data_IF_042637039363
#
_entry.id   IF_042637039363
#
_cell.length_a   1.000
_cell.length_b   1.000
_cell.length_c   1.000
_cell.angle_alpha   90.00
_cell.angle_beta   90.00
_cell.angle_gamma   90.00
#
_symmetry.space_group_name_H-M   'P 1'
#
loop_
_entity.id
_entity.type
_entity.pdbx_description
1 polymer ?
#
# COMPACT_ATOMS: atom_id res chain seq x y z
N UNK A 1 0.48 -81.31 -60.19
CA UNK A 1 2.02 -82.25 -60.95
C UNK A 1 2.40 -80.98 -61.77
N UNK A 2 3.93 -80.92 -61.89
CA UNK A 2 5.02 -81.53 -61.09
C UNK A 2 6.03 -80.46 -60.79
N UNK A 3 6.80 -79.92 -59.41
CA UNK A 3 8.23 -79.52 -59.56
C UNK A 3 8.64 -80.45 -60.80
N UNK A 4 10.22 -78.82 -60.63
CA UNK A 4 11.14 -79.76 -60.31
C UNK A 4 11.78 -78.93 -59.78
N UNK A 5 13.09 -79.08 -59.15
CA UNK A 5 14.17 -79.22 -58.10
C UNK A 5 15.30 -78.10 -58.70
N UNK A 6 15.96 -77.86 -57.87
CA UNK A 6 17.49 -77.80 -57.51
C UNK A 6 18.37 -76.84 -58.08
N UNK A 7 19.27 -76.28 -58.07
CA UNK A 7 20.80 -76.36 -58.15
C UNK A 7 21.11 -75.54 -56.88
N UNK A 8 22.19 -75.66 -56.01
CA UNK A 8 22.66 -74.80 -54.97
C UNK A 8 24.46 -74.47 -56.26
N UNK A 9 24.25 -73.22 -55.62
CA UNK A 9 25.90 -72.85 -56.11
C UNK A 9 26.03 -71.82 -54.86
N UNK A 10 27.30 -72.61 -54.09
CA UNK A 10 28.24 -71.95 -53.29
C UNK A 10 28.82 -71.28 -53.57
N UNK A 11 28.54 -69.42 -53.17
CA UNK A 11 29.71 -68.70 -53.44
C UNK A 11 29.97 -68.02 -51.87
N UNK A 12 31.00 -68.55 -51.54
CA UNK A 12 31.21 -67.72 -49.99
C UNK A 12 31.65 -66.43 -50.38
N UNK A 13 30.96 -65.43 -49.29
CA UNK A 13 31.14 -63.75 -49.39
C UNK A 13 31.96 -64.14 -48.12
N UNK A 14 33.20 -63.44 -47.67
CA UNK A 14 34.09 -62.74 -46.69
C UNK A 14 33.36 -61.45 -46.18
N UNK A 15 33.14 -61.56 -45.41
CA UNK A 15 32.35 -60.36 -45.13
C UNK A 15 33.76 -59.30 -43.76
N UNK A 16 34.66 -59.04 -44.77
CA UNK A 16 35.37 -58.28 -43.76
C UNK A 16 34.91 -57.17 -42.94
N UNK A 17 34.56 -57.71 -41.77
CA UNK A 17 34.07 -56.38 -40.28
C UNK A 17 35.34 -55.29 -40.27
N UNK A 18 34.95 -54.25 -41.42
CA UNK A 18 35.85 -53.09 -40.52
C UNK A 18 35.24 -52.63 -39.01
N UNK A 19 36.10 -52.88 -38.17
CA UNK A 19 35.68 -51.96 -36.85
C UNK A 19 36.22 -50.98 -37.00
N UNK A 20 35.25 -49.82 -37.36
CA UNK A 20 35.85 -48.51 -36.76
C UNK A 20 35.30 -48.27 -35.62
N UNK A 21 36.60 -47.96 -34.34
CA UNK A 21 36.56 -47.71 -33.44
C UNK A 21 36.39 -46.07 -33.25
N UNK A 22 35.64 -45.87 -32.87
CA UNK A 22 34.68 -44.84 -32.28
C UNK A 22 34.94 -44.00 -31.58
N UNK A 23 36.52 -43.29 -31.04
CA UNK A 23 36.51 -42.54 -30.24
C UNK A 23 35.86 -41.44 -29.61
N UNK A 24 35.06 -41.76 -28.67
CA UNK A 24 34.42 -40.56 -28.29
C UNK A 24 34.97 -39.65 -27.26
N UNK A 25 35.74 -38.69 -27.71
CA UNK A 25 36.33 -37.61 -27.47
C UNK A 25 35.31 -36.94 -26.09
N UNK A 26 35.53 -37.46 -25.18
CA UNK A 26 34.49 -36.92 -23.74
C UNK A 26 35.58 -35.50 -23.95
N UNK A 27 34.86 -34.52 -23.86
CA UNK A 27 35.32 -32.77 -24.18
C UNK A 27 34.82 -32.96 -22.81
N UNK A 28 35.97 -32.91 -21.08
CA UNK A 28 36.18 -32.56 -20.49
C UNK A 28 35.78 -31.01 -20.34
N UNK A 29 34.55 -30.22 -20.40
CA UNK A 29 33.95 -29.27 -20.15
C UNK A 29 34.75 -28.93 -18.89
N UNK A 30 35.83 -27.95 -18.40
CA UNK A 30 36.29 -27.38 -16.93
C UNK A 30 35.32 -26.77 -16.92
N UNK A 31 34.41 -27.05 -16.01
CA UNK A 31 33.39 -26.17 -15.02
C UNK A 31 34.40 -24.98 -14.35
N UNK A 32 33.47 -23.79 -14.98
CA UNK A 32 34.48 -22.64 -14.43
C UNK A 32 33.82 -22.64 -12.83
N UNK A 33 34.83 -22.16 -12.37
CA UNK A 33 34.69 -22.79 -10.27
C UNK A 33 33.97 -21.73 -9.81
N UNK A 34 32.97 -22.53 -8.89
CA UNK A 34 31.97 -21.26 -8.19
C UNK A 34 33.10 -20.84 -7.32
N UNK A 35 33.07 -19.50 -6.88
CA UNK A 35 33.82 -19.16 -5.59
C UNK A 35 32.67 -18.37 -5.14
N UNK A 36 32.75 -18.88 -3.70
CA UNK A 36 32.19 -18.35 -2.47
C UNK A 36 32.88 -17.17 -2.40
N UNK A 37 33.03 -15.39 -1.81
CA UNK A 37 33.30 -14.92 -0.96
C UNK A 37 33.38 -15.31 0.31
N UNK A 38 34.58 -15.02 1.05
CA UNK A 38 34.74 -15.01 2.05
C UNK A 38 33.89 -13.24 2.69
N UNK A 39 33.83 -13.99 4.10
CA UNK A 39 33.80 -12.46 4.97
C UNK A 39 34.56 -11.92 5.18
N UNK A 40 34.43 -10.60 5.55
CA UNK A 40 36.07 -9.39 5.37
C UNK A 40 37.18 -9.95 6.68
N UNK A 41 38.35 -10.46 5.69
CA UNK A 41 39.27 -11.35 6.36
C UNK A 41 39.09 -12.16 6.37
N UNK A 42 38.05 -12.83 5.87
CA UNK A 42 38.90 -14.43 5.55
C UNK A 42 38.51 -14.62 3.87
N UNK A 43 39.19 -15.95 3.56
CA UNK A 43 39.62 -16.17 2.52
C UNK A 43 38.39 -17.00 1.89
N UNK A 44 38.21 -16.67 0.42
CA UNK A 44 37.32 -16.99 -0.40
C UNK A 44 37.30 -18.71 -0.67
N UNK A 45 36.58 -19.42 -0.76
CA UNK A 45 36.47 -21.41 -1.26
C UNK A 45 35.68 -21.37 -2.46
N UNK A 46 36.15 -22.16 -2.92
CA UNK A 46 35.47 -23.34 -4.00
C UNK A 46 34.43 -23.87 -3.45
N UNK A 47 33.25 -23.36 -4.24
CA UNK A 47 32.15 -24.34 -3.68
C UNK A 47 31.94 -25.82 -5.18
N UNK A 48 30.65 -26.11 -4.71
CA UNK A 48 30.39 -26.90 -5.59
C UNK A 48 28.90 -26.54 -6.28
N UNK A 49 28.47 -27.00 -7.50
CA UNK A 49 26.87 -26.46 -8.40
C UNK A 49 25.97 -27.13 -7.26
N UNK A 50 25.88 -27.93 -6.44
CA UNK A 50 25.07 -28.59 -5.21
C UNK A 50 25.26 -27.15 -4.25
N UNK A 51 26.53 -27.46 -3.51
CA UNK A 51 26.77 -26.30 -3.10
C UNK A 51 26.27 -24.78 -2.83
N UNK A 52 26.18 -24.53 -3.85
CA UNK A 52 26.05 -23.44 -4.61
C UNK A 52 24.21 -22.85 -4.82
N UNK A 53 23.83 -24.25 -4.93
CA UNK A 53 22.20 -24.52 -5.43
C UNK A 53 21.56 -24.01 -3.90
N UNK A 54 22.56 -24.81 -3.01
CA UNK A 54 21.71 -24.56 -1.08
C UNK A 54 22.29 -23.66 -0.68
N UNK A 55 23.27 -22.57 -1.14
CA UNK A 55 23.14 -21.38 -0.82
C UNK A 55 22.30 -20.25 -1.19
N UNK A 56 22.19 -20.87 -2.50
CA UNK A 56 21.40 -19.84 -3.53
C UNK A 56 19.39 -20.25 -2.69
N UNK A 57 19.44 -21.55 -2.46
CA UNK A 57 18.04 -21.87 -1.74
C UNK A 57 17.54 -20.30 -1.26
N UNK A 58 16.60 -20.27 -1.46
CA UNK A 58 15.92 -19.02 -1.07
C UNK A 58 15.14 -19.38 0.19
N UNK A 59 15.33 -18.86 1.11
CA UNK A 59 15.37 -18.97 2.85
C UNK A 59 14.25 -18.38 3.53
N UNK A 60 12.93 -18.85 3.83
CA UNK A 60 11.98 -18.51 4.40
C UNK A 60 12.01 -17.95 6.01
N UNK A 61 11.62 -17.10 6.30
CA UNK A 61 11.70 -16.91 8.62
C UNK A 61 10.77 -17.46 8.92
N UNK A 62 11.11 -17.06 10.18
CA UNK A 62 10.11 -17.81 10.99
C UNK A 62 8.49 -16.69 11.01
N UNK A 63 8.59 -15.54 11.16
CA UNK A 63 8.29 -14.19 10.46
C UNK A 63 7.48 -14.20 9.39
N UNK A 64 8.07 -14.57 8.17
CA UNK A 64 7.24 -14.94 7.29
C UNK A 64 6.10 -15.79 7.69
N UNK A 65 6.48 -17.19 7.73
CA UNK A 65 5.35 -17.91 8.25
C UNK A 65 4.41 -17.60 9.12
N UNK A 66 5.11 -16.77 10.09
CA UNK A 66 3.56 -16.33 10.86
C UNK A 66 2.93 -15.16 10.51
N UNK A 67 4.03 -14.50 9.47
CA UNK A 67 2.52 -12.74 9.28
C UNK A 67 2.07 -14.09 8.06
N UNK A 68 2.00 -14.85 7.49
CA UNK A 68 1.17 -15.43 6.24
C UNK A 68 -0.38 -15.83 6.56
N UNK A 69 0.29 -16.82 8.31
CA UNK A 69 -0.67 -17.22 9.07
C UNK A 69 -1.93 -16.69 10.09
N UNK A 70 -1.24 -15.05 9.99
CA UNK A 70 -1.80 -14.46 10.75
C UNK A 70 -2.84 -13.51 9.61
N UNK A 71 -1.99 -13.15 8.59
CA UNK A 71 -2.40 -12.55 7.24
C UNK A 71 -3.62 -13.36 7.18
N UNK A 72 -4.34 -14.56 6.79
CA UNK A 72 -5.00 -15.18 6.58
C UNK A 72 -6.41 -14.88 6.92
N UNK A 73 -6.72 -14.86 8.57
CA UNK A 73 -7.66 -15.01 8.95
C UNK A 73 -8.29 -13.49 9.39
N UNK A 74 -7.31 -12.43 8.83
CA UNK A 74 -6.86 -11.48 9.07
C UNK A 74 -8.25 -10.94 7.74
N UNK A 75 -7.49 -11.41 6.99
CA UNK A 75 -8.46 -11.02 5.37
C UNK A 75 -9.65 -12.16 5.24
N UNK A 76 -10.07 -12.81 5.73
CA UNK A 76 -11.07 -13.16 5.97
C UNK A 76 -12.15 -12.38 6.82
N UNK A 77 -11.84 -12.18 7.96
CA UNK A 77 -12.81 -10.89 8.63
C UNK A 77 -13.16 -9.90 7.81
N UNK A 78 -12.15 -9.85 6.50
CA UNK A 78 -12.57 -8.57 5.44
C UNK A 78 -13.61 -8.95 4.92
N UNK A 79 -13.39 -9.96 4.02
CA UNK A 79 -14.34 -10.34 3.26
C UNK A 79 -16.09 -10.60 4.33
N UNK A 80 -16.11 -11.39 5.85
CA UNK A 80 -16.97 -11.06 6.60
C UNK A 80 -17.69 -9.95 6.74
N UNK A 81 -16.84 -9.22 6.77
CA UNK A 81 -17.85 -7.56 6.72
C UNK A 81 -18.13 -7.18 5.82
N UNK A 82 -17.20 -7.19 4.90
CA UNK A 82 -17.78 -7.13 3.31
C UNK A 82 -18.97 -7.96 2.50
N UNK A 83 -19.30 -8.88 3.24
CA UNK A 83 -20.42 -10.04 3.26
C UNK A 83 -21.63 -9.23 3.41
N UNK A 84 -21.94 -8.58 4.40
CA UNK A 84 -22.72 -7.88 5.41
C UNK A 84 -23.41 -6.89 4.43
N UNK A 85 -22.41 -6.33 3.64
CA UNK A 85 -23.28 -4.93 2.47
C UNK A 85 -24.16 -5.05 1.71
N UNK A 86 -24.59 -6.00 1.16
CA UNK A 86 -25.68 -6.20 0.44
C UNK A 86 -26.88 -6.18 0.81
N UNK A 87 -27.08 -7.14 2.29
CA UNK A 87 -28.54 -7.02 3.01
C UNK A 87 -28.38 -5.66 4.16
N UNK A 88 -27.56 -4.67 4.04
CA UNK A 88 -27.18 -3.64 5.08
C UNK A 88 -27.52 -2.15 4.40
N UNK A 89 -27.19 -2.13 3.18
CA UNK A 89 -27.19 -1.29 2.57
C UNK A 89 -27.53 -0.89 1.14
N UNK A 90 -28.24 -0.23 0.61
CA UNK A 90 -28.59 0.43 -1.33
C UNK A 90 -27.31 1.40 -1.53
N UNK A 91 -26.33 1.85 -0.66
CA UNK A 91 -25.40 2.97 -1.18
C UNK A 91 -24.60 2.22 -2.02
N UNK A 92 -24.70 2.29 -3.28
CA UNK A 92 -23.91 2.02 -4.54
C UNK A 92 -21.90 2.05 -4.53
N UNK A 93 -21.89 3.21 -3.94
CA UNK A 93 -20.19 3.44 -3.70
C UNK A 93 -19.97 2.27 -2.66
N UNK A 94 -20.64 2.13 -1.55
CA UNK A 94 -20.03 0.97 -0.75
C UNK A 94 -19.91 -0.02 -0.75
N UNK A 95 -21.25 -0.61 -1.96
CA UNK A 95 -21.59 -2.07 -1.70
C UNK A 95 -20.18 -1.75 -3.26
N UNK A 96 -19.77 -1.30 -4.37
CA UNK A 96 -18.96 -1.42 -4.78
C UNK A 96 -17.46 -1.27 -4.12
N UNK A 97 -17.65 -0.80 -3.31
CA UNK A 97 -15.93 -0.79 -2.26
C UNK A 97 -16.01 -2.60 -1.38
N UNK A 98 -17.00 -2.87 -0.99
CA UNK A 98 -17.33 -4.31 -0.29
C UNK A 98 -17.17 -5.11 -1.59
N UNK A 99 -17.28 -4.74 -2.97
CA UNK A 99 -17.55 -5.89 -3.65
C UNK A 99 -15.91 -6.10 -4.18
N UNK A 100 -15.37 -5.15 -3.91
CA UNK A 100 -13.95 -5.00 -4.62
C UNK A 100 -13.01 -5.75 -3.69
N UNK A 101 -13.11 -4.97 -2.41
CA UNK A 101 -12.51 -5.66 -1.12
C UNK A 101 -12.64 -7.38 -0.88
N UNK A 102 -13.95 -8.01 -1.30
CA UNK A 102 -13.99 -9.32 -1.22
C UNK A 102 -13.19 -10.10 -2.51
N UNK A 103 -13.18 -9.52 -3.71
CA UNK A 103 -12.16 -9.77 -5.00
C UNK A 103 -11.09 -9.86 -4.53
N UNK A 104 -10.11 -8.62 -4.02
CA UNK A 104 -8.87 -8.76 -3.97
C UNK A 104 -8.14 -9.19 -2.68
N UNK A 105 -9.41 -9.96 -1.71
CA UNK A 105 -8.99 -10.48 -0.47
C UNK A 105 -9.10 -12.05 -0.52
N UNK A 106 -9.97 -12.59 -1.37
CA UNK A 106 -10.24 -13.73 -1.60
C UNK A 106 -8.65 -14.41 -2.80
N UNK A 107 -7.97 -13.41 -3.47
CA UNK A 107 -6.67 -13.83 -4.50
C UNK A 107 -5.42 -13.61 -3.70
N UNK A 108 -5.51 -12.63 -2.66
CA UNK A 108 -4.25 -12.42 -1.60
C UNK A 108 -4.55 -14.03 -0.69
N UNK A 109 -5.53 -14.08 0.03
CA UNK A 109 -5.37 -15.37 0.53
C UNK A 109 -5.13 -16.80 -0.32
N UNK A 110 -5.63 -16.93 -1.50
CA UNK A 110 -5.46 -17.85 -2.21
C UNK A 110 -3.79 -18.45 -2.68
N UNK A 111 -3.01 -17.18 -2.78
CA UNK A 111 -1.43 -16.93 -2.86
C UNK A 111 -0.92 -17.11 -1.12
N UNK A 112 -1.40 -16.70 -0.29
CA UNK A 112 -0.69 -17.27 0.94
C UNK A 112 -0.80 -18.57 1.25
N UNK A 113 -2.27 -19.25 1.04
CA UNK A 113 -2.09 -20.09 1.41
C UNK A 113 -1.28 -21.26 0.32
N UNK A 114 -1.54 -21.11 -0.99
CA UNK A 114 -0.75 -21.49 -1.81
C UNK A 114 0.97 -21.69 -1.35
N UNK A 115 1.86 -20.24 -1.58
CA UNK A 115 2.82 -20.22 -1.33
C UNK A 115 3.11 -20.98 0.49
N UNK A 116 2.41 -21.10 1.52
CA UNK A 116 3.02 -22.33 2.59
C UNK A 116 2.02 -22.94 2.35
N UNK A 117 1.64 -24.12 1.01
CA UNK A 117 1.74 -25.16 0.61
C UNK A 117 2.81 -25.67 0.02
N UNK A 118 3.61 -24.70 -0.65
CA UNK A 118 4.37 -25.28 -1.85
C UNK A 118 5.84 -24.76 -0.68
N UNK A 119 5.50 -24.47 0.22
CA UNK A 119 6.80 -25.28 1.53
C UNK A 119 6.62 -26.09 2.22
N UNK A 120 5.20 -26.64 1.78
CA UNK A 120 5.07 -28.37 2.93
C UNK A 120 4.49 -27.68 4.19
N UNK A 121 4.01 -26.13 4.03
CA UNK A 121 3.56 -26.06 5.62
C UNK A 121 1.96 -25.88 5.34
N UNK A 122 1.45 -26.04 6.80
CA UNK A 122 0.33 -26.04 6.87
C UNK A 122 -0.69 -24.42 7.24
N UNK A 123 -1.74 -24.14 6.25
CA UNK A 123 -2.04 -22.77 6.28
C UNK A 123 -3.36 -23.17 7.25
N UNK A 124 -3.87 -22.02 8.29
CA UNK A 124 -4.83 -21.85 8.95
C UNK A 124 -5.99 -21.94 7.78
N UNK A 125 -7.11 -22.44 8.86
CA UNK A 125 -8.33 -22.04 8.16
C UNK A 125 -9.23 -20.33 8.15
N UNK A 126 -9.23 -19.99 7.44
CA UNK A 126 -10.20 -18.93 7.61
C UNK A 126 -10.82 -18.56 8.41
N UNK A 127 -11.61 -19.39 8.87
CA UNK A 127 -12.51 -18.96 10.24
C UNK A 127 -11.58 -19.01 11.38
N UNK A 128 -10.85 -19.72 11.67
CA UNK A 128 -9.95 -19.67 12.54
C UNK A 128 -9.98 -18.44 13.74
N UNK A 129 -10.30 -17.71 13.08
CA UNK A 129 -10.24 -16.44 14.25
C UNK A 129 -11.68 -16.14 15.13
N UNK A 130 -12.78 -17.39 14.89
CA UNK A 130 -13.72 -17.49 15.80
C UNK A 130 -13.72 -18.31 17.06
N UNK A 131 -12.65 -19.04 16.85
CA UNK A 131 -12.12 -20.13 17.81
C UNK A 131 -11.57 -19.56 18.92
N UNK A 132 -12.06 -19.81 20.06
CA UNK A 132 -11.69 -19.63 20.94
C UNK A 132 -10.52 -19.22 21.93
N UNK A 133 -9.90 -17.96 21.62
CA UNK A 133 -8.53 -17.95 22.05
C UNK A 133 -7.51 -17.70 21.27
N UNK A 134 -8.28 -17.52 20.28
CA UNK A 134 -7.41 -17.13 18.93
C UNK A 134 -6.99 -15.60 19.58
N UNK A 135 -5.91 -14.73 19.28
CA UNK A 135 -5.53 -13.78 19.67
C UNK A 135 -5.60 -13.25 18.21
N UNK A 136 -6.57 -12.12 18.46
CA UNK A 136 -6.27 -10.71 17.14
C UNK A 136 -5.56 -10.20 16.51
N UNK A 137 -5.13 -10.14 15.07
CA UNK A 137 -4.22 -9.34 15.06
C UNK A 137 -4.24 -7.76 15.05
N UNK A 138 -3.70 -7.11 14.57
CA UNK A 138 -3.85 -5.25 14.47
C UNK A 138 -4.86 -5.03 13.38
N UNK A 139 -5.52 -4.30 13.68
CA UNK A 139 -6.75 -3.71 13.13
C UNK A 139 -8.15 -5.07 13.24
N UNK A 140 -7.68 -6.23 13.56
CA UNK A 140 -8.88 -6.91 13.56
C UNK A 140 -9.84 -6.04 14.24
N UNK A 141 -11.00 -6.67 14.31
CA UNK A 141 -12.47 -6.03 15.03
C UNK A 141 -12.53 -6.82 15.78
N UNK A 142 -12.65 -6.49 17.29
CA UNK A 142 -13.42 -7.46 18.13
C UNK A 142 -14.82 -7.88 17.95
N UNK A 143 -15.33 -8.80 19.09
CA UNK A 143 -16.64 -9.12 18.86
C UNK A 143 -17.38 -8.48 18.97
N UNK A 144 -17.98 -7.18 19.72
CA UNK A 144 -18.52 -6.24 19.96
C UNK A 144 -18.61 -5.57 19.04
N UNK A 145 -17.60 -5.14 18.34
CA UNK A 145 -17.71 -4.39 17.06
C UNK A 145 -17.98 -4.99 15.24
N UNK A 146 -18.18 -6.09 15.32
CA UNK A 146 -18.78 -7.13 14.39
C UNK A 146 -20.35 -6.78 15.31
N UNK A 147 -20.64 -7.60 16.21
CA UNK A 147 -22.10 -7.31 16.54
C UNK A 147 -22.61 -6.12 16.28
N UNK A 148 -22.08 -4.89 16.92
CA UNK A 148 -22.47 -3.32 16.30
C UNK A 148 -22.65 -3.29 14.66
N UNK A 149 -21.65 -3.35 13.40
CA UNK A 149 -21.56 -3.53 12.44
C UNK A 149 -22.62 -4.26 11.72
N UNK A 150 -22.88 -5.89 12.46
CA UNK A 150 -24.08 -6.44 12.10
C UNK A 150 -25.67 -6.17 12.60
N UNK A 151 -25.17 -5.34 13.68
CA UNK A 151 -26.86 -5.11 14.02
C UNK A 151 -26.93 -3.10 12.65
N UNK A 152 -26.45 -2.88 12.22
CA UNK A 152 -26.10 -1.56 11.88
C UNK A 152 -27.30 -1.58 10.56
N UNK A 153 -27.64 -0.75 10.06
CA UNK A 153 -28.35 -0.42 8.50
C UNK A 153 -28.40 0.94 8.09
N UNK A 154 -28.25 0.60 6.60
CA UNK A 154 -28.17 2.49 5.90
C UNK A 154 -27.48 3.16 6.39
N UNK A 155 -27.16 4.49 6.28
CA UNK A 155 -25.90 5.20 6.89
C UNK A 155 -25.20 4.75 7.70
N UNK A 156 -25.91 4.42 8.89
CA UNK A 156 -24.91 4.02 9.62
C UNK A 156 -24.36 3.05 9.75
N UNK A 157 -24.71 1.68 9.00
CA UNK A 157 -23.66 0.89 8.46
C UNK A 157 -22.59 0.91 7.42
N UNK A 158 -23.37 2.18 6.75
CA UNK A 158 -22.27 2.56 5.37
C UNK A 158 -20.58 3.42 6.42
N UNK A 159 -21.28 3.84 7.90
CA UNK A 159 -19.83 4.67 8.20
C UNK A 159 -19.25 3.80 8.90
N UNK A 160 -20.14 2.79 9.77
CA UNK A 160 -19.01 1.69 10.50
C UNK A 160 -18.39 1.27 9.96
N UNK A 161 -19.02 0.65 7.80
CA UNK A 161 -18.69 -0.32 7.55
C UNK A 161 -16.91 0.33 7.07
N UNK A 162 -17.04 1.12 6.65
CA UNK A 162 -15.90 2.27 6.40
C UNK A 162 -14.81 2.47 7.22
N UNK A 163 -15.27 3.15 8.44
CA UNK A 163 -14.29 3.31 9.41
C UNK A 163 -13.68 2.29 10.07
N UNK A 164 -14.40 0.97 10.30
CA UNK A 164 -14.10 -0.65 10.39
C UNK A 164 -13.18 -0.74 9.65
N UNK A 165 -13.40 -0.67 7.87
CA UNK A 165 -12.10 -1.48 7.11
C UNK A 165 -11.12 -0.60 7.10
N UNK A 166 -11.60 0.87 6.92
CA UNK A 166 -10.14 1.40 7.23
C UNK A 166 -8.61 1.42 8.10
N UNK A 167 -9.63 1.21 9.45
CA UNK A 167 -8.67 0.42 10.41
C UNK A 167 -7.72 -0.74 10.38
N UNK A 168 -9.15 -1.62 9.63
CA UNK A 168 -8.61 -3.02 9.27
C UNK A 168 -7.38 -2.84 8.48
N UNK A 169 -7.44 -2.17 7.58
CA UNK A 169 -6.24 -2.00 5.92
C UNK A 169 -5.21 -1.54 6.98
N UNK A 170 -5.53 -0.61 7.54
CA UNK A 170 -4.53 0.04 8.50
C UNK A 170 -3.50 -0.89 9.38
N UNK A 171 -4.59 -1.81 9.91
CA UNK A 171 -3.98 -2.95 10.45
C UNK A 171 -2.72 -4.24 9.74
N UNK A 172 -3.20 -3.86 8.76
CA UNK A 172 -2.43 -5.20 7.38
C UNK A 172 -0.89 -4.26 7.19
N UNK A 173 -1.03 -3.07 6.98
CA UNK A 173 -0.01 -2.35 6.75
C UNK A 173 1.12 -2.41 8.14
N UNK A 174 0.95 -2.18 8.89
CA UNK A 174 1.21 -2.00 10.31
C UNK A 174 2.35 -3.42 10.12
N UNK A 175 0.89 -4.47 10.00
CA UNK A 175 1.98 -6.12 9.82
C UNK A 175 3.04 -6.11 8.93
N UNK A 176 2.25 -6.32 7.59
CA UNK A 176 3.90 -5.55 6.65
C UNK A 176 4.98 -4.96 7.05
N UNK A 177 4.72 -4.11 7.92
CA UNK A 177 5.82 -2.98 8.36
C UNK A 177 6.63 -4.19 9.68
N UNK A 178 5.75 -4.51 10.53
CA UNK A 178 6.64 -5.26 11.37
C UNK A 178 7.41 -6.64 10.82
N UNK A 179 7.21 -7.12 9.99
CA UNK A 179 7.70 -7.98 9.11
C UNK A 179 8.86 -7.62 8.36
N UNK A 180 8.59 -6.58 7.40
CA UNK A 180 9.81 -5.70 7.44
C UNK A 180 10.80 -5.62 8.06
N UNK A 181 10.80 -5.05 9.27
CA UNK A 181 11.64 -4.80 10.67
C UNK A 181 12.29 -6.02 10.69
N UNK A 182 11.47 -7.47 10.53
CA UNK A 182 12.47 -8.46 11.20
C UNK A 182 13.84 -8.66 10.16
N UNK A 183 14.82 -8.99 10.79
CA UNK A 183 15.95 -9.48 10.02
C UNK A 183 15.86 -10.78 9.36
N UNK A 184 16.16 -11.12 8.04
CA UNK A 184 15.67 -11.99 7.08
C UNK A 184 14.52 -12.39 6.81
N UNK A 185 13.45 -11.80 7.33
CA UNK A 185 11.94 -11.68 6.46
C UNK A 185 12.38 -10.97 4.98
N UNK A 186 10.98 -11.91 3.97
CA UNK A 186 10.57 -11.17 3.17
C UNK A 186 11.87 -11.44 1.99
N UNK A 187 12.98 -12.78 1.88
CA UNK A 187 13.66 -13.06 1.08
C UNK A 187 13.61 -14.04 -0.44
N UNK A 188 12.12 -14.31 0.13
CA UNK A 188 11.37 -14.72 -0.92
C UNK A 188 10.87 -14.19 -1.98
N UNK A 189 11.12 -13.94 -2.94
CA UNK A 189 10.91 -12.99 -4.42
C UNK A 189 9.18 -13.24 -4.64
N UNK A 190 8.60 -14.28 -4.37
CA UNK A 190 7.38 -14.16 -4.73
C UNK A 190 6.88 -13.25 -3.18
N UNK A 191 7.09 -13.67 -1.96
CA UNK A 191 6.85 -13.26 -1.07
C UNK A 191 7.02 -11.44 -0.55
N UNK A 192 8.17 -10.88 -1.21
CA UNK A 192 8.78 -9.72 -0.78
C UNK A 192 7.80 -9.05 -2.37
N UNK A 193 7.44 -9.74 -3.65
CA UNK A 193 5.95 -8.64 -4.43
C UNK A 193 4.73 -8.92 -4.07
N UNK A 194 4.64 -10.24 -2.93
CA UNK A 194 3.36 -9.85 -2.34
C UNK A 194 3.29 -8.98 -1.28
N UNK A 195 3.88 -8.72 -0.38
CA UNK A 195 3.77 -7.82 0.47
C UNK A 195 4.24 -6.06 0.03
N UNK A 196 4.63 -6.12 -1.32
CA UNK A 196 4.54 -4.79 -2.09
C UNK A 196 3.29 -4.71 -2.28
N UNK A 197 2.44 -5.46 -3.22
CA UNK A 197 1.23 -5.71 -3.63
C UNK A 197 0.45 -5.26 -2.38
N UNK A 198 0.26 -5.91 -1.29
CA UNK A 198 -1.06 -5.68 0.01
C UNK A 198 -0.54 -4.33 0.13
N UNK A 199 0.45 -3.94 0.16
CA UNK A 199 1.02 -2.34 0.48
C UNK A 199 0.24 -1.46 -0.20
N UNK A 200 0.35 -1.66 -1.31
CA UNK A 200 0.17 -0.72 -2.45
C UNK A 200 -1.33 -0.93 -2.72
N UNK A 201 -1.97 -2.00 -2.92
CA UNK A 201 -3.55 -2.05 -2.68
C UNK A 201 -4.58 -1.53 -1.46
N UNK A 202 -3.99 -2.16 -0.04
CA UNK A 202 -4.35 -1.81 1.12
C UNK A 202 -4.19 -0.04 1.10
N UNK A 203 -3.46 0.59 0.98
CA UNK A 203 -2.79 1.61 0.59
C UNK A 203 -4.27 2.48 0.01
N UNK A 204 -4.31 2.19 -1.50
CA UNK A 204 -5.58 2.43 -2.34
C UNK A 204 -6.84 2.57 -2.16
N UNK A 205 -6.90 1.54 -1.71
CA UNK A 205 -8.37 1.18 -0.82
C UNK A 205 -8.81 1.87 0.80
N UNK A 206 -7.41 2.05 1.60
CA UNK A 206 -7.99 3.28 2.30
C UNK A 206 -8.27 4.72 1.96
N UNK A 207 -7.33 5.07 0.87
CA UNK A 207 -7.82 5.99 0.11
C UNK A 207 -9.28 6.30 -0.55
N UNK A 208 -9.85 5.48 -0.77
CA UNK A 208 -10.84 5.42 -1.63
C UNK A 208 -12.05 5.15 -0.40
N UNK A 209 -11.90 4.21 0.64
CA UNK A 209 -13.18 4.50 1.63
C UNK A 209 -12.83 5.75 2.08
N UNK A 210 -12.05 6.56 2.11
CA UNK A 210 -12.02 7.77 2.80
C UNK A 210 -12.40 8.73 2.25
N UNK A 211 -12.41 8.82 0.57
CA UNK A 211 -13.47 9.70 -0.38
C UNK A 211 -14.95 9.09 -0.21
N UNK A 212 -15.12 7.91 0.02
CA UNK A 212 -16.62 7.35 0.18
C UNK A 212 -16.89 8.02 1.55
N UNK A 213 -16.41 7.47 2.51
CA UNK A 213 -16.38 8.07 4.27
C UNK A 213 -16.96 9.59 4.26
N UNK A 214 -15.87 10.86 3.14
CA UNK A 214 -16.07 11.69 3.32
C UNK A 214 -17.37 12.28 2.25
N UNK A 215 -18.14 11.82 1.26
CA UNK A 215 -18.88 11.83 0.59
C UNK A 215 -20.28 11.36 1.09
N UNK A 216 -20.25 10.58 2.14
CA UNK A 216 -21.59 10.37 3.12
C UNK A 216 -21.59 11.44 4.36
N UNK A 217 -20.62 11.80 4.70
CA UNK A 217 -21.38 13.47 5.14
C UNK A 217 -21.83 14.54 4.49
N UNK A 218 -22.70 14.95 5.13
CA UNK A 218 -23.58 16.37 4.40
C UNK A 218 -22.02 17.27 4.58
N UNK A 219 -22.51 18.32 3.46
CA UNK A 219 -21.29 19.03 3.44
C UNK A 219 -21.01 20.22 4.48
N UNK A 220 -20.28 19.95 5.32
CA UNK A 220 -20.21 20.46 7.01
C UNK A 220 -20.89 22.31 6.65
N UNK A 221 -20.56 22.77 5.47
CA UNK A 221 -21.24 23.96 5.02
C UNK A 221 -22.67 24.72 4.73
N UNK A 222 -23.41 23.44 4.76
CA UNK A 222 -24.80 23.47 4.14
C UNK A 222 -25.45 23.78 5.67
N UNK A 223 -26.15 24.95 5.60
CA UNK A 223 -26.96 25.38 6.75
C UNK A 223 -25.86 26.30 7.53
N UNK A 224 -24.93 26.34 7.63
CA UNK A 224 -24.32 27.61 7.95
C UNK A 224 -25.26 29.05 8.06
N UNK A 225 -25.19 29.62 8.91
CA UNK A 225 -25.62 31.09 9.17
C UNK A 225 -24.59 31.97 8.03
N UNK A 226 -25.48 32.92 6.95
CA UNK A 226 -24.48 33.78 6.50
C UNK A 226 -24.87 35.12 7.19
N UNK A 227 -23.91 35.60 7.77
CA UNK A 227 -22.95 37.03 8.99
C UNK A 227 -22.12 37.40 8.60
N UNK A 228 -21.96 38.66 8.81
CA UNK A 228 -20.63 39.26 8.85
C UNK A 228 -19.81 39.13 10.01
N UNK A 229 -20.01 39.05 10.88
CA UNK A 229 -19.13 38.80 12.39
C UNK A 229 -19.67 37.34 12.69
N UNK A 230 -20.66 36.69 12.49
CA UNK A 230 -21.40 36.12 12.93
C UNK A 230 -22.23 34.73 12.03
N UNK A 231 -21.30 34.27 10.99
CA UNK A 231 -21.32 33.23 10.10
C UNK A 231 -21.09 31.96 10.69
N UNK A 232 -21.99 30.96 10.22
CA UNK A 232 -21.61 29.86 10.53
C UNK A 232 -20.00 29.44 10.42
N UNK A 233 -19.22 28.75 11.38
CA UNK A 233 -18.27 27.88 10.84
C UNK A 233 -18.40 26.54 10.85
N UNK A 234 -17.59 25.91 9.77
CA UNK A 234 -17.27 24.72 9.45
C UNK A 234 -16.34 24.27 9.00
N UNK A 235 -15.25 23.37 10.33
CA UNK A 235 -14.17 22.36 9.84
C UNK A 235 -14.39 20.94 9.49
N UNK A 236 -13.62 20.42 8.82
CA UNK A 236 -13.72 19.05 8.40
C UNK A 236 -11.96 18.92 8.72
N UNK A 237 -11.76 17.60 8.85
CA UNK A 237 -10.76 17.43 9.85
C UNK A 237 -9.31 18.26 10.31
N UNK A 238 -10.10 19.30 10.94
CA UNK A 238 -9.18 20.86 11.17
C UNK A 238 -9.73 20.79 12.34
N UNK A 239 -9.02 21.26 13.45
CA UNK A 239 -9.41 22.14 14.80
C UNK A 239 -9.61 23.59 14.73
N UNK A 240 -9.88 24.25 15.15
CA UNK A 240 -10.26 25.80 15.31
C UNK A 240 -9.02 25.88 16.65
N UNK A 241 -7.55 25.66 16.47
CA UNK A 241 -6.90 26.42 17.60
C UNK A 241 -6.97 27.71 18.34
N UNK A 242 -7.28 28.13 17.32
CA UNK A 242 -7.33 29.92 18.27
C UNK A 242 -8.06 30.91 17.08
N UNK A 243 -9.53 31.63 17.34
CA UNK A 243 -10.24 32.75 16.69
C UNK A 243 -9.32 34.52 17.40
N UNK A 244 -8.79 34.82 16.46
CA UNK A 244 -8.56 36.34 16.80
C UNK A 244 -9.31 36.82 16.34
N UNK A 245 -10.13 37.99 17.00
CA UNK A 245 -10.62 39.09 16.74
C UNK A 245 -9.97 40.10 16.22
N UNK A 246 -10.32 40.51 15.00
CA UNK A 246 -9.26 41.89 14.57
C UNK A 246 -9.70 43.01 15.66
N UNK A 247 -8.44 43.55 15.89
CA UNK A 247 -8.59 44.68 16.84
C UNK A 247 -9.65 45.55 16.68
N UNK A 248 -10.36 46.44 18.19
CA UNK A 248 -11.12 47.61 17.63
C UNK A 248 -10.69 48.40 16.70
N UNK A 249 -11.32 49.02 15.37
CA UNK A 249 -10.67 50.03 14.39
C UNK A 249 -10.34 49.32 13.44
N UNK A 250 -10.10 47.96 13.22
CA UNK A 250 -9.86 47.63 12.39
C UNK A 250 -10.37 47.48 10.93
N UNK A 251 -11.99 47.56 11.31
CA UNK A 251 -12.96 47.76 10.43
C UNK A 251 -14.05 48.97 10.87
N UNK A 252 -14.36 49.56 9.67
CA UNK A 252 -15.26 51.24 9.95
C UNK A 252 -16.24 49.86 9.12
N UNK A 253 -17.12 50.08 9.35
CA UNK A 253 -18.95 49.84 8.63
C UNK A 253 -19.50 50.68 7.82
N UNK A 254 -18.88 52.03 7.98
CA UNK A 254 -18.85 52.83 6.63
C UNK A 254 -17.78 53.02 5.22
N UNK A 255 -16.62 52.47 5.98
CA UNK A 255 -16.11 52.13 4.96
C UNK A 255 -15.43 50.58 4.82
N UNK A 256 -16.25 49.76 4.41
CA UNK A 256 -15.69 48.32 3.86
C UNK A 256 -14.06 48.18 3.42
N UNK A 257 -14.33 49.33 2.66
CA UNK A 257 -12.42 48.71 1.53
C UNK A 257 -11.96 49.01 2.86
N UNK A 258 -11.91 49.34 3.84
CA UNK A 258 -10.65 49.58 4.87
C UNK A 258 -9.41 50.65 4.61
N UNK A 259 -9.93 51.52 3.30
CA UNK A 259 -8.93 52.54 2.94
C UNK A 259 -9.28 53.66 4.08
N UNK A 260 -8.15 54.07 5.05
CA UNK A 260 -7.99 55.32 5.38
C UNK A 260 -8.71 56.67 4.86
N UNK A 261 -9.14 57.07 5.68
CA UNK A 261 -9.32 58.84 5.21
C UNK A 261 -8.40 59.61 4.59
N UNK A 262 -7.07 59.38 4.97
CA UNK A 262 -6.20 60.00 4.37
C UNK A 262 -5.66 59.37 2.84
N UNK A 263 -5.43 58.23 3.25
CA UNK A 263 -5.42 57.25 2.14
C UNK A 263 -6.10 58.00 0.29
N UNK A 264 -7.83 57.99 1.12
CA UNK A 264 -9.00 58.35 0.12
C UNK A 264 -8.74 59.82 -0.78
N UNK A 265 -8.45 60.32 0.26
CA UNK A 265 -8.33 61.66 0.44
C UNK A 265 -6.75 61.82 -0.99
N UNK A 266 -5.73 61.45 -0.55
CA UNK A 266 -4.28 61.46 -1.17
C UNK A 266 -5.00 60.60 -3.10
N UNK A 267 -6.12 59.80 -3.04
CA UNK A 267 -6.43 59.17 -4.22
C UNK A 267 -7.03 60.58 -5.01
N UNK A 268 -7.62 61.29 -4.13
CA UNK A 268 -8.68 61.67 -4.84
C UNK A 268 -7.82 62.58 -5.52
N UNK A 269 -6.94 63.18 -4.47
CA UNK A 269 -5.71 64.27 -4.54
C UNK A 269 -5.01 64.43 -6.02
N UNK A 270 -4.85 62.82 -6.25
CA UNK A 270 -3.51 62.21 -7.04
C UNK A 270 -4.85 62.08 -8.99
N UNK A 271 -6.06 62.15 -8.53
CA UNK A 271 -6.93 61.79 -9.64
C UNK A 271 -7.10 63.18 -10.02
N UNK A 272 -7.13 64.14 -9.41
CA UNK A 272 -7.67 65.55 -9.80
C UNK A 272 -6.11 66.32 -9.96
N UNK A 273 -5.04 65.65 -9.74
CA UNK A 273 -4.04 66.49 -10.70
C UNK A 273 -3.30 66.86 -9.68
N UNK A 274 -3.30 67.22 -8.29
CA UNK A 274 -3.01 67.85 -7.39
C UNK A 274 -1.87 66.80 -6.19
N UNK A 275 -0.59 66.62 -7.12
CA UNK A 275 -0.02 65.78 -6.73
C UNK A 275 0.93 66.28 -5.23
N UNK A 276 1.16 66.38 -3.73
CA UNK A 276 1.84 66.83 -2.93
C UNK A 276 3.26 66.61 -3.54
N UNK A 277 4.13 67.73 -3.50
CA UNK A 277 5.47 67.98 -3.79
C UNK A 277 5.78 66.82 -2.43
N UNK A 278 6.73 65.75 -2.95
CA UNK A 278 7.57 64.90 -2.07
C UNK A 278 8.42 66.33 -1.35
N UNK A 279 9.10 65.88 -0.33
CA UNK A 279 9.96 66.67 0.22
C UNK A 279 11.16 65.42 -0.25
N UNK A 280 12.53 66.22 -0.48
CA UNK A 280 13.36 65.76 -1.16
C UNK A 280 14.26 64.75 0.27
N UNK A 281 14.20 63.46 -0.34
CA UNK A 281 14.51 62.34 0.81
C UNK A 281 16.23 62.48 0.78
N UNK A 282 16.72 62.75 1.68
CA UNK A 282 18.15 63.34 2.14
C UNK A 282 18.21 61.85 1.98
N UNK A 283 19.24 61.26 1.51
CA UNK A 283 20.29 59.64 1.94
C UNK A 283 20.59 59.96 3.13
N UNK A 284 19.82 58.78 4.09
CA UNK A 284 20.24 57.77 4.87
C UNK A 284 20.51 56.78 4.70
N UNK A 285 21.21 55.76 4.30
CA UNK A 285 21.82 54.66 3.82
C UNK A 285 22.11 53.72 5.09
N UNK A 286 20.81 53.58 5.59
CA UNK A 286 21.23 51.83 6.96
C UNK A 286 20.01 51.38 7.36
N UNK A 287 19.22 51.27 7.13
CA UNK A 287 18.34 49.82 7.66
C UNK A 287 17.99 49.03 7.22
N UNK A 288 18.30 47.82 6.68
CA UNK A 288 17.61 46.64 6.36
C UNK A 288 16.44 46.32 6.88
N UNK A 289 14.87 46.22 7.11
CA UNK A 289 14.42 45.40 8.12
C UNK A 289 13.16 44.37 6.78
N UNK A 290 14.49 43.11 6.63
CA UNK A 290 13.81 42.29 6.10
C UNK A 290 13.48 41.41 6.88
N UNK A 291 12.09 40.99 7.80
CA UNK A 291 11.58 40.56 8.38
C UNK A 291 12.50 38.88 8.61
N UNK A 292 12.64 38.39 9.58
CA UNK A 292 13.05 36.42 9.50
C UNK A 292 11.99 36.01 9.16
N UNK A 293 12.30 35.53 8.37
CA UNK A 293 11.69 34.25 7.76
C UNK A 293 11.60 33.03 8.71
N UNK A 294 10.67 32.75 9.41
CA UNK A 294 10.07 31.47 10.40
C UNK A 294 10.36 30.31 9.54
N UNK A 295 11.50 29.79 9.96
CA UNK A 295 11.84 28.44 9.07
C UNK A 295 10.89 27.11 9.91
N UNK A 296 10.07 26.67 9.30
CA UNK A 296 9.36 25.34 9.90
C UNK A 296 10.21 24.51 9.61
N UNK A 297 10.31 23.53 10.92
CA UNK A 297 10.96 22.18 10.77
C UNK A 297 10.27 21.37 10.64
#
# INVERSE_FOLDING_TARGET
MPFPRLIHSDSGWVVLAALTAFSISTVLQAQVPIIQPGAPGQASRVITAEEASDLAAISYSLGDIQFLRGMIPHHAQAKEMSALAEDRTNNTMVLAVAARITLSQDDEISMMQGWLRDQGLEAPAEDVHHQPGFERMKGMLSDEQMEELVASTGPEFNRLYLEYMIDHHQGALDMVEMLLDQRGSVQDPLLYEFTSDVTSDQTSEIERMDLVLASLNPDPRVGLAAGFRDAGEAALNMQVVASLPKPAGFFDPERPSGISLSRLQEIEDAANGNTPETPDEDEDENSDPRPALLSFS
#
